data_IF_573252054760
#
_entry.id   IF_573252054760
#
_cell.length_a   1.000
_cell.length_b   1.000
_cell.length_c   1.000
_cell.angle_alpha   90.00
_cell.angle_beta   90.00
_cell.angle_gamma   90.00
#
_symmetry.space_group_name_H-M   'P 1'
#
loop_
_entity.id
_entity.type
_entity.pdbx_description
1 polymer ?
#
# COMPACT_ATOMS: atom_id res chain seq x y z
N UNK A 1 10.95 18.74 21.86
CA UNK A 1 11.69 16.93 21.90
C UNK A 1 11.19 16.57 20.01
N UNK A 2 12.04 15.52 19.88
CA UNK A 2 11.97 14.65 18.89
C UNK A 2 10.82 13.87 18.93
N UNK A 3 10.22 13.83 17.62
CA UNK A 3 8.95 12.32 17.54
C UNK A 3 9.88 11.08 16.95
N UNK A 4 9.00 10.04 17.27
CA UNK A 4 9.29 9.08 16.62
C UNK A 4 9.50 8.99 15.35
N UNK A 5 10.65 8.41 14.71
CA UNK A 5 9.98 8.25 13.55
C UNK A 5 9.10 7.29 12.91
N UNK A 6 8.42 7.46 11.54
CA UNK A 6 7.70 6.88 10.92
C UNK A 6 7.95 5.81 11.16
N UNK A 7 8.50 5.03 10.68
CA UNK A 7 9.63 3.75 10.20
C UNK A 7 9.24 2.82 11.64
N UNK A 8 9.38 4.01 12.89
CA UNK A 8 9.51 2.63 13.80
C UNK A 8 7.77 2.99 14.26
N UNK A 9 6.94 4.11 14.16
CA UNK A 9 5.45 3.53 14.41
C UNK A 9 4.90 2.50 13.78
N UNK A 10 5.53 2.16 12.41
CA UNK A 10 5.01 0.95 11.57
C UNK A 10 5.57 -0.01 12.22
N UNK A 11 6.91 -0.05 12.63
CA UNK A 11 7.08 -1.44 13.19
C UNK A 11 6.63 -1.93 14.62
N UNK A 12 6.39 -0.74 15.52
CA UNK A 12 5.45 -1.10 16.53
C UNK A 12 4.35 -1.38 16.09
N UNK A 13 3.13 -0.51 15.29
CA UNK A 13 1.69 -1.47 14.59
C UNK A 13 2.00 -2.65 14.01
N UNK A 14 3.48 -2.92 13.75
CA UNK A 14 3.10 -4.51 12.91
C UNK A 14 3.35 -5.16 14.20
N UNK A 15 3.98 -5.05 15.20
CA UNK A 15 4.51 -5.68 16.13
C UNK A 15 5.68 -6.77 16.20
N UNK A 16 6.77 -5.92 15.35
CA UNK A 16 8.04 -6.34 14.50
C UNK A 16 9.22 -5.54 15.61
N UNK A 17 8.96 -4.48 16.66
CA UNK A 17 10.03 -3.83 17.32
C UNK A 17 10.42 -4.91 18.63
N UNK A 18 11.57 -4.68 18.56
CA UNK A 18 12.10 -5.34 20.45
C UNK A 18 11.56 -5.38 21.04
N UNK A 19 11.55 -6.02 22.54
CA UNK A 19 11.10 -5.78 23.89
C UNK A 19 11.60 -4.22 24.38
N UNK A 20 12.61 -3.63 24.33
CA UNK A 20 13.44 -2.52 24.68
C UNK A 20 12.79 -1.56 23.86
N UNK A 21 12.64 -1.29 22.14
CA UNK A 21 12.30 -0.56 21.54
C UNK A 21 10.91 0.05 21.88
N UNK A 22 9.75 -1.10 22.24
CA UNK A 22 8.29 -1.26 22.14
C UNK A 22 8.41 -0.80 23.87
N UNK A 23 8.97 -1.05 24.89
CA UNK A 23 8.97 -0.15 26.11
C UNK A 23 9.14 1.29 26.02
N UNK A 24 9.92 1.82 25.25
CA UNK A 24 10.57 2.93 25.07
C UNK A 24 9.32 3.98 24.24
N UNK A 25 9.12 3.10 23.29
CA UNK A 25 7.92 4.27 22.48
C UNK A 25 6.86 4.18 23.28
N UNK A 26 6.15 2.89 23.95
CA UNK A 26 4.94 3.30 24.62
C UNK A 26 4.88 4.59 25.57
N UNK A 27 6.08 4.34 26.07
CA UNK A 27 6.70 5.47 27.09
C UNK A 27 6.52 6.67 26.52
N UNK A 28 7.52 7.62 25.27
CA UNK A 28 6.91 8.07 24.73
C UNK A 28 5.44 9.18 24.02
N UNK A 29 4.86 7.75 23.41
CA UNK A 29 3.70 7.41 23.00
C UNK A 29 2.23 8.32 24.33
N UNK A 30 2.65 8.02 25.50
CA UNK A 30 1.65 8.08 26.50
C UNK A 30 1.88 9.18 26.79
N UNK A 31 3.27 10.21 26.24
CA UNK A 31 3.35 11.81 26.59
C UNK A 31 2.81 12.31 25.43
N UNK A 32 3.46 12.00 24.26
CA UNK A 32 3.43 12.27 22.75
C UNK A 32 1.82 12.66 21.81
N UNK A 33 1.23 13.38 21.96
CA UNK A 33 -0.20 13.63 21.21
C UNK A 33 -0.12 13.04 19.64
N UNK A 34 1.01 13.91 19.22
CA UNK A 34 1.46 13.49 17.85
C UNK A 34 1.48 11.93 17.55
N UNK A 35 3.04 11.42 18.11
CA UNK A 35 2.63 9.92 18.13
C UNK A 35 2.05 8.76 17.89
N UNK A 36 1.30 9.45 19.33
CA UNK A 36 0.13 8.71 19.30
C UNK A 36 -1.17 8.80 18.46
N UNK A 37 -1.28 9.60 17.85
CA UNK A 37 -2.31 9.77 16.76
C UNK A 37 -2.17 9.09 15.38
N UNK A 38 -0.40 9.03 15.29
CA UNK A 38 0.02 8.19 13.85
C UNK A 38 0.25 6.89 14.56
N UNK A 39 0.47 6.70 15.60
CA UNK A 39 0.14 5.22 15.91
C UNK A 39 -0.81 4.21 15.47
N UNK A 40 -2.15 5.08 16.46
CA UNK A 40 -3.33 4.84 15.67
C UNK A 40 -4.17 4.65 14.58
N UNK A 41 -3.48 5.65 13.65
CA UNK A 41 -3.54 5.53 12.58
C UNK A 41 -2.91 4.38 11.60
N UNK A 42 -1.81 3.84 12.05
CA UNK A 42 -0.99 2.68 11.58
C UNK A 42 -1.63 1.50 11.58
N UNK A 43 -2.03 1.73 13.37
CA UNK A 43 -2.72 0.06 13.74
C UNK A 43 -4.05 -0.44 13.50
N UNK A 44 -4.81 0.87 13.28
CA UNK A 44 -5.86 0.84 12.32
C UNK A 44 -5.45 0.36 10.57
N UNK A 45 -4.62 0.58 10.04
CA UNK A 45 -4.66 0.42 8.21
C UNK A 45 -3.85 -1.12 8.83
N UNK A 46 -3.11 -1.95 9.53
CA UNK A 46 -2.80 -2.96 9.52
C UNK A 46 -3.55 -4.10 10.32
N UNK A 47 -4.66 -4.00 11.16
CA UNK A 47 -5.88 -4.35 11.71
C UNK A 47 -6.60 -4.57 10.51
N UNK A 48 -6.94 -3.63 9.62
CA UNK A 48 -7.45 -3.66 8.27
C UNK A 48 -6.76 -4.56 7.69
N UNK A 49 -5.90 -4.65 7.12
CA UNK A 49 -4.74 -5.45 6.45
C UNK A 49 -4.78 -7.05 7.04
N UNK A 50 -5.40 -7.16 8.05
CA UNK A 50 -5.20 -8.78 8.79
C UNK A 50 -6.56 -9.06 8.61
N UNK A 51 -7.56 -8.13 7.98
CA UNK A 51 -8.52 -8.58 8.37
C UNK A 51 -9.16 -8.83 6.74
N UNK A 52 -8.45 -8.71 5.73
CA UNK A 52 -8.40 -9.42 4.49
C UNK A 52 -8.38 -10.81 4.13
N UNK A 53 -9.55 -11.26 3.66
CA UNK A 53 -9.92 -12.59 3.50
C UNK A 53 -9.82 -12.67 2.27
N UNK A 54 -9.17 -13.91 1.25
CA UNK A 54 -9.31 -14.25 0.23
C UNK A 54 -10.51 -14.12 -0.82
N UNK A 55 -11.79 -13.83 0.19
CA UNK A 55 -12.83 -12.98 -1.16
C UNK A 55 -12.70 -11.31 -1.75
N UNK A 56 -11.78 -10.99 -0.94
CA UNK A 56 -11.57 -9.83 -0.80
C UNK A 56 -10.09 -9.30 -1.65
N UNK A 57 -9.70 -10.52 -2.09
CA UNK A 57 -8.48 -10.42 -3.42
C UNK A 57 -9.25 -10.00 -4.80
N UNK A 58 -8.61 -9.57 -5.28
CA UNK A 58 -8.80 -9.31 -6.79
C UNK A 58 -8.51 -10.59 -7.62
N UNK A 59 -9.58 -10.74 -7.91
CA UNK A 59 -9.81 -12.17 -9.38
C UNK A 59 -8.79 -11.96 -10.29
N UNK A 60 -7.82 -12.83 -10.64
CA UNK A 60 -7.19 -12.46 -11.25
C UNK A 60 -8.17 -12.43 -13.16
N UNK A 61 -7.92 -11.29 -14.01
CA UNK A 61 -8.89 -11.50 -14.93
C UNK A 61 -8.83 -12.75 -15.83
N UNK A 62 -9.69 -12.89 -16.62
CA UNK A 62 -9.09 -14.14 -17.59
C UNK A 62 -8.75 -13.77 -18.52
N UNK A 63 -7.81 -15.02 -19.16
CA UNK A 63 -6.92 -14.83 -20.47
C UNK A 63 -7.28 -13.75 -21.29
N UNK A 64 -8.66 -13.76 -22.29
CA UNK A 64 -9.54 -13.43 -23.32
C UNK A 64 -9.03 -11.57 -23.28
N UNK A 65 -9.58 -11.15 -21.51
CA UNK A 65 -9.26 -9.76 -21.04
C UNK A 65 -7.94 -9.53 -21.64
N UNK A 66 -7.14 -9.76 -21.23
CA UNK A 66 -5.58 -9.29 -21.22
C UNK A 66 -5.27 -9.65 -22.81
N UNK A 67 -5.69 -10.41 -23.34
CA UNK A 67 -5.65 -10.61 -25.56
C UNK A 67 -6.41 -9.67 -25.80
N UNK A 68 -7.31 -9.26 -25.07
CA UNK A 68 -8.23 -8.17 -26.14
C UNK A 68 -7.46 -6.49 -25.59
N UNK A 69 -7.08 -6.48 -24.34
CA UNK A 69 -6.09 -4.95 -23.97
C UNK A 69 -4.87 -5.33 -24.95
N UNK A 70 -4.50 -6.31 -25.03
CA UNK A 70 -3.20 -6.17 -25.64
C UNK A 70 -3.21 -5.64 -27.37
N UNK A 71 -4.19 -6.77 -28.20
CA UNK A 71 -4.76 -6.37 -28.99
C UNK A 71 -5.26 -4.98 -29.51
N UNK A 72 -5.59 -4.18 -28.27
CA UNK A 72 -6.52 -2.28 -28.60
C UNK A 72 -5.38 -1.28 -28.66
N UNK A 73 -4.17 -1.79 -28.00
CA UNK A 73 -2.95 -1.91 -27.72
C UNK A 73 -2.06 -1.40 -29.00
N UNK A 74 -2.08 -2.31 -29.40
CA UNK A 74 -1.41 -2.77 -30.76
C UNK A 74 -1.97 -2.12 -32.11
N UNK A 75 -3.25 -1.81 -32.15
CA UNK A 75 -4.02 -1.56 -32.82
C UNK A 75 -3.74 0.20 -33.11
N UNK A 76 -3.71 0.65 -31.41
CA UNK A 76 -3.80 2.00 -31.33
C UNK A 76 -2.08 2.85 -31.43
N UNK A 77 -1.45 1.53 -31.61
CA UNK A 77 0.28 2.19 -32.19
C UNK A 77 0.76 1.92 -33.50
N UNK A 78 -0.45 1.17 -34.29
CA UNK A 78 0.09 1.35 -35.71
C UNK A 78 0.13 3.02 -36.28
N UNK A 79 1.31 3.12 -37.22
CA UNK A 79 1.12 4.25 -37.71
C UNK A 79 -0.10 4.53 -38.68
N UNK A 80 -1.35 5.09 -38.71
CA UNK A 80 -2.38 5.04 -39.19
C UNK A 80 -1.55 5.45 -40.75
N UNK A 81 -1.35 4.56 -41.82
CA UNK A 81 -0.80 4.56 -43.23
C UNK A 81 -1.31 5.30 -43.84
N UNK A 82 -0.65 6.92 -44.42
CA UNK A 82 -1.43 7.68 -45.12
C UNK A 82 -1.32 7.51 -46.34
N UNK A 83 -1.76 7.12 -47.20
CA UNK A 83 -1.71 6.38 -48.93
C UNK A 83 -1.16 8.06 -49.21
N UNK A 84 -0.10 7.95 -49.87
CA UNK A 84 0.97 8.90 -50.74
C UNK A 84 -0.32 9.52 -51.63
N UNK A 85 -0.57 10.63 -51.30
CA UNK A 85 -1.67 11.62 -52.41
C UNK A 85 -1.26 11.09 -53.68
N UNK A 86 -2.29 10.99 -54.73
CA UNK A 86 -2.56 11.11 -56.14
C UNK A 86 -2.67 12.87 -56.41
#
# INVERSE_FOLDING_TARGET
MAHLESARLVELALGSATLTEETHAHQHVSTCRPCREQLERMTRVVVLARSVDAADLPVAPLGRVWQRITQELSQTTEPRHRPPGE
#
